data_IF_289724339933
#
_entry.id   IF_289724339933
#
_cell.length_a   1.000
_cell.length_b   1.000
_cell.length_c   1.000
_cell.angle_alpha   90.00
_cell.angle_beta   90.00
_cell.angle_gamma   90.00
#
_symmetry.space_group_name_H-M   'P 1'
#
loop_
_entity.id
_entity.type
_entity.pdbx_description
1 polymer ?
#
# COMPACT_ATOMS: atom_id res chain seq x y z
N UNK A 1 -12.85 -1.88 -0.91
CA UNK A 1 -13.61 -1.36 -1.68
C UNK A 1 -13.57 -1.54 -3.00
N UNK A 2 -14.51 -1.85 -4.15
CA UNK A 2 -14.54 -1.75 -5.66
C UNK A 2 -14.25 -0.17 -5.75
N UNK A 3 -13.80 -0.02 -7.07
CA UNK A 3 -13.75 1.15 -7.63
C UNK A 3 -15.08 1.95 -7.85
N UNK A 4 -16.19 1.43 -7.96
CA UNK A 4 -17.10 2.28 -7.98
C UNK A 4 -18.22 3.03 -6.54
N UNK A 5 -17.81 1.60 -5.57
CA UNK A 5 -18.24 2.15 -4.13
C UNK A 5 -17.28 3.16 -3.55
N UNK A 6 -16.26 3.23 -3.88
CA UNK A 6 -15.65 3.64 -3.69
C UNK A 6 -15.58 5.42 -4.60
N UNK A 7 -16.08 5.23 -5.51
CA UNK A 7 -16.60 6.81 -6.30
C UNK A 7 -18.04 7.44 -5.64
N UNK A 8 -18.91 6.39 -5.31
CA UNK A 8 -20.31 7.29 -4.56
C UNK A 8 -19.45 7.86 -3.04
N UNK A 9 -18.84 7.36 -2.24
CA UNK A 9 -17.87 8.22 -0.99
C UNK A 9 -17.13 9.02 -1.31
N UNK A 10 -16.71 9.31 -2.80
CA UNK A 10 -15.75 9.99 -3.13
C UNK A 10 -16.68 11.57 -3.12
N UNK A 11 -17.62 10.93 -3.94
CA UNK A 11 -18.32 12.40 -4.56
C UNK A 11 -19.31 13.31 -3.61
N UNK A 12 -19.53 12.69 -2.25
CA UNK A 12 -19.90 12.82 -0.83
C UNK A 12 -19.34 14.11 -0.67
N UNK A 13 -17.87 13.79 -0.68
CA UNK A 13 -16.57 14.85 0.45
C UNK A 13 -16.90 16.06 -0.59
N UNK A 14 -17.24 17.41 0.61
CA UNK A 14 -17.27 18.88 -0.14
C UNK A 14 -15.89 19.56 -0.14
N UNK A 15 -16.08 20.10 -1.47
CA UNK A 15 -14.53 21.12 -1.00
C UNK A 15 -13.68 20.75 -1.95
N UNK A 16 -12.97 21.36 -2.60
CA UNK A 16 -11.63 21.50 -3.52
C UNK A 16 -10.86 20.03 -3.24
N UNK A 17 -10.69 18.98 -3.97
CA UNK A 17 -10.35 17.84 -3.77
C UNK A 17 -9.30 17.46 -5.36
N UNK A 18 -8.29 16.45 -5.56
CA UNK A 18 -7.53 16.16 -6.28
C UNK A 18 -8.62 15.32 -7.14
N UNK A 19 -8.40 14.79 -8.71
CA UNK A 19 -9.54 14.17 -9.27
C UNK A 19 -9.55 12.67 -9.01
N UNK A 20 -10.91 11.84 -8.77
CA UNK A 20 -10.64 10.89 -8.46
C UNK A 20 -9.97 9.76 -8.78
N UNK A 21 -9.47 9.66 -9.86
CA UNK A 21 -8.29 8.98 -10.58
C UNK A 21 -7.04 8.89 -9.95
N UNK A 22 -6.72 9.92 -9.50
CA UNK A 22 -5.49 10.01 -8.54
C UNK A 22 -5.44 9.72 -6.95
N UNK A 23 -6.59 10.34 -6.59
CA UNK A 23 -7.26 9.76 -5.02
C UNK A 23 -7.33 8.13 -5.16
N UNK A 24 -7.96 7.78 -6.02
CA UNK A 24 -8.25 5.72 -6.71
C UNK A 24 -6.37 5.80 -6.50
N UNK A 25 -6.07 6.12 -7.44
CA UNK A 25 -4.59 5.72 -7.47
C UNK A 25 -3.80 5.11 -6.08
N UNK A 26 -4.12 6.25 -5.55
CA UNK A 26 -3.18 6.45 -3.95
C UNK A 26 -3.84 5.64 -2.95
N UNK A 27 -4.84 5.61 -2.98
CA UNK A 27 -5.57 5.31 -1.57
C UNK A 27 -5.76 3.71 -2.59
N UNK A 28 -6.11 2.87 -3.18
CA UNK A 28 -6.71 1.90 -3.84
C UNK A 28 -8.05 1.51 -3.44
N UNK A 29 -8.50 2.63 -3.31
CA UNK A 29 -9.55 2.35 -2.23
C UNK A 29 -10.19 2.08 -1.34
N UNK A 30 -9.20 2.53 -0.38
CA UNK A 30 -9.01 2.43 1.23
C UNK A 30 -9.81 3.38 1.68
N UNK A 31 -10.85 3.16 2.65
CA UNK A 31 -11.87 4.72 3.32
C UNK A 31 -10.95 5.10 4.29
N UNK A 32 -9.86 4.73 5.10
CA UNK A 32 -9.08 5.05 6.10
C UNK A 32 -7.76 6.01 5.48
N UNK A 33 -7.34 5.34 4.22
CA UNK A 33 -6.16 6.27 3.59
C UNK A 33 -6.91 7.67 3.26
N UNK A 34 -8.44 8.02 2.50
CA UNK A 34 -8.79 8.94 2.35
C UNK A 34 -9.43 9.97 3.10
N UNK A 35 -9.76 9.26 3.89
CA UNK A 35 -10.02 10.06 5.43
C UNK A 35 -8.89 10.95 6.09
N UNK A 36 -7.67 10.06 5.74
CA UNK A 36 -6.24 10.41 6.44
C UNK A 36 -6.03 11.73 5.56
N UNK A 37 -5.92 11.63 3.61
CA UNK A 37 -5.81 12.33 2.75
C UNK A 37 -6.36 13.74 3.09
N UNK A 38 -8.00 13.56 3.53
CA UNK A 38 -8.88 14.42 3.73
C UNK A 38 -8.58 15.89 4.55
N UNK A 39 -8.48 15.02 5.82
CA UNK A 39 -7.91 15.84 7.27
C UNK A 39 -6.45 16.15 6.89
N UNK A 40 -5.62 15.80 6.25
CA UNK A 40 -4.54 16.37 5.69
C UNK A 40 -4.63 17.50 4.56
N UNK A 41 -5.45 17.99 3.75
CA UNK A 41 -5.77 18.78 2.96
C UNK A 41 -5.07 18.36 1.87
N UNK A 42 -5.52 16.95 1.84
CA UNK A 42 -4.83 15.95 0.48
C UNK A 42 -3.45 16.36 0.27
N UNK A 43 -2.61 16.60 1.15
CA UNK A 43 -1.49 16.73 1.40
C UNK A 43 -0.56 15.19 1.17
N UNK A 44 -0.11 14.83 0.07
CA UNK A 44 0.57 13.30 0.17
C UNK A 44 1.55 13.30 0.78
N UNK A 45 2.37 14.42 0.68
CA UNK A 45 3.65 14.21 1.93
C UNK A 45 3.41 14.16 2.93
N UNK A 46 2.84 15.09 3.30
CA UNK A 46 2.57 14.35 4.74
C UNK A 46 1.77 13.24 5.37
N UNK A 47 0.89 12.48 4.66
CA UNK A 47 0.47 11.25 4.71
C UNK A 47 1.52 10.33 4.49
N UNK A 48 2.25 10.38 3.59
CA UNK A 48 3.84 9.77 3.53
C UNK A 48 4.17 9.54 4.58
N UNK A 49 4.90 10.82 5.42
CA UNK A 49 5.67 11.00 6.89
C UNK A 49 4.80 10.78 7.36
N UNK A 50 3.45 11.26 7.63
CA UNK A 50 2.82 10.15 8.87
C UNK A 50 2.65 8.91 9.09
N UNK A 51 2.58 8.00 7.41
CA UNK A 51 2.97 6.58 7.53
C UNK A 51 4.36 5.68 7.69
N UNK A 52 5.29 6.39 7.48
CA UNK A 52 6.96 6.35 8.25
C UNK A 52 7.25 6.26 9.47
N UNK A 53 6.47 7.33 9.82
CA UNK A 53 6.43 7.30 11.72
C UNK A 53 5.70 6.41 12.14
N UNK A 54 4.38 6.23 11.64
CA UNK A 54 3.35 4.99 12.30
C UNK A 54 3.79 3.93 12.14
N UNK A 55 4.34 3.84 11.36
CA UNK A 55 4.51 2.06 10.89
C UNK A 55 5.89 1.83 11.00
N UNK A 56 6.88 2.75 11.78
CA UNK A 56 8.62 2.81 12.47
C UNK A 56 9.07 2.08 11.13
N UNK A 57 9.04 3.26 10.11
CA UNK A 57 9.92 2.52 9.10
C UNK A 57 11.13 3.57 9.29
N UNK A 58 11.97 2.86 9.96
CA UNK A 58 13.22 3.72 10.70
C UNK A 58 14.10 3.36 9.78
N UNK A 59 15.89 4.44 10.08
CA UNK A 59 16.79 3.88 9.37
C UNK A 59 17.32 2.51 8.95
N UNK A 60 17.22 2.28 10.70
CA UNK A 60 17.50 0.52 11.09
C UNK A 60 16.84 -0.27 10.00
N UNK A 61 15.58 -0.38 10.13
CA UNK A 61 14.94 -1.37 9.42
C UNK A 61 14.82 -1.71 7.56
N UNK A 62 14.66 -0.30 7.49
CA UNK A 62 15.17 0.15 5.74
C UNK A 62 16.38 -0.75 5.33
N UNK A 63 17.61 0.01 6.23
CA UNK A 63 18.67 -0.28 6.01
C UNK A 63 19.14 -1.99 6.23
N UNK A 64 18.95 -2.74 6.69
CA UNK A 64 18.58 -4.29 7.23
C UNK A 64 17.97 -4.50 6.20
N UNK A 65 16.95 -4.55 5.31
CA UNK A 65 16.22 -5.14 4.36
C UNK A 65 15.79 -4.58 2.65
N UNK A 66 16.86 -3.43 2.91
CA UNK A 66 17.24 -2.50 1.82
C UNK A 66 17.05 -3.57 0.34
N UNK A 67 17.27 -4.32 0.37
CA UNK A 67 17.33 -5.17 -0.99
C UNK A 67 16.21 -5.78 -1.31
N UNK A 68 15.73 -6.41 -0.72
CA UNK A 68 14.01 -6.45 -0.43
C UNK A 68 13.04 -5.65 -0.52
N UNK A 69 13.00 -4.85 -0.04
CA UNK A 69 12.18 -3.80 0.23
C UNK A 69 12.23 -2.96 -1.15
N UNK A 70 13.56 -2.60 -1.75
CA UNK A 70 13.38 -2.54 -3.04
C UNK A 70 12.51 -3.23 -4.41
N UNK A 71 13.43 -4.69 -4.14
CA UNK A 71 12.32 -5.39 -5.07
C UNK A 71 10.97 -5.12 -4.97
N UNK A 72 10.59 -5.83 -3.40
CA UNK A 72 8.94 -5.37 -3.24
C UNK A 72 8.39 -3.84 -3.43
N UNK A 73 8.98 -3.04 -3.33
CA UNK A 73 8.39 -1.87 -4.00
C UNK A 73 8.19 -1.87 -5.39
N UNK A 74 9.08 -2.12 -6.69
CA UNK A 74 8.76 -2.36 -8.03
C UNK A 74 7.91 -3.41 -8.00
N UNK A 75 7.43 -4.89 -7.19
CA UNK A 75 6.61 -6.46 -7.25
C UNK A 75 6.52 -7.12 -6.21
N UNK A 76 5.36 -6.81 -5.23
CA UNK A 76 5.02 -7.11 -4.31
C UNK A 76 5.29 -8.59 -4.12
N UNK A 77 5.04 -9.46 -5.17
CA UNK A 77 5.26 -10.85 -5.44
C UNK A 77 6.86 -11.64 -5.17
N UNK A 78 7.87 -10.34 -5.20
CA UNK A 78 9.09 -10.92 -4.63
C UNK A 78 9.05 -11.13 -3.47
N UNK A 79 8.29 -10.97 -2.65
CA UNK A 79 8.15 -11.40 -1.00
C UNK A 79 7.45 -12.78 -1.20
N UNK A 80 6.88 -13.18 -2.01
CA UNK A 80 6.28 -15.23 -2.18
C UNK A 80 7.07 -16.25 -2.85
N UNK A 81 8.78 -15.45 -2.62
CA UNK A 81 9.91 -16.02 -3.30
C UNK A 81 10.80 -16.98 -2.42
N UNK A 82 10.83 -18.20 -2.34
CA UNK A 82 11.26 -19.49 -1.30
C UNK A 82 12.49 -18.72 -0.93
N UNK A 83 13.86 -17.94 -1.63
CA UNK A 83 14.94 -17.27 -0.60
C UNK A 83 14.76 -16.10 0.20
N UNK A 84 13.11 -15.86 -0.09
CA UNK A 84 12.76 -14.61 0.78
C UNK A 84 12.64 -15.04 2.72
N UNK A 85 13.53 -13.91 3.47
CA UNK A 85 13.32 -14.49 4.71
C UNK A 85 12.12 -14.50 5.31
N UNK A 86 12.23 -15.54 6.44
CA UNK A 86 10.77 -15.53 6.93
C UNK A 86 10.75 -14.42 7.97
N UNK A 87 11.31 -13.64 8.41
CA UNK A 87 11.78 -13.24 9.12
C UNK A 87 11.88 -11.24 8.72
N UNK A 88 12.00 -11.56 7.21
CA UNK A 88 11.51 -10.21 6.93
C UNK A 88 9.64 -10.33 6.47
N UNK A 89 9.09 -11.15 6.13
CA UNK A 89 7.73 -11.25 5.95
C UNK A 89 7.22 -11.22 7.19
N UNK A 90 7.43 -11.22 8.38
CA UNK A 90 6.78 -11.15 9.60
C UNK A 90 6.86 -10.11 10.19
N UNK A 91 8.17 -9.50 9.64
CA UNK A 91 8.15 -7.92 10.31
C UNK A 91 7.04 -7.20 9.23
N UNK A 92 6.96 -7.19 8.27
CA UNK A 92 6.34 -7.08 6.61
C UNK A 92 4.43 -6.98 7.41
N UNK A 93 4.26 -8.17 7.53
CA UNK A 93 2.77 -8.41 8.49
C UNK A 93 2.77 -7.64 9.83
N UNK A 94 3.90 -8.20 11.05
CA UNK A 94 3.42 -7.03 12.37
C UNK A 94 3.42 -5.67 12.22
N UNK A 95 4.01 -4.90 10.73
CA UNK A 95 3.93 -3.85 10.44
C UNK A 95 2.60 -3.17 9.83
N UNK A 96 1.70 -4.59 9.83
CA UNK A 96 0.70 -3.89 9.16
C UNK A 96 0.83 -3.47 7.21
N UNK A 97 2.02 -3.85 6.86
CA UNK A 97 2.78 -2.96 5.51
C UNK A 97 1.81 -3.87 4.21
N UNK A 98 1.50 -5.42 4.06
CA UNK A 98 1.33 -6.24 3.49
C UNK A 98 0.29 -6.88 4.00
N UNK A 99 -0.37 -7.68 2.68
CA UNK A 99 -1.77 -8.73 2.88
C UNK A 99 -0.58 -10.22 2.11
N UNK A 100 -0.07 -10.71 2.82
CA UNK A 100 0.50 -12.06 2.88
C UNK A 100 -0.50 -13.38 2.06
N UNK A 101 -0.11 -13.81 1.19
CA UNK A 101 -0.89 -15.29 0.94
C UNK A 101 -2.27 -15.43 0.60
N UNK A 102 -2.18 -14.02 -0.54
CA UNK A 102 -3.68 -13.82 -1.01
C UNK A 102 -4.39 -14.89 -1.50
N UNK A 103 -5.42 -15.35 -0.90
CA UNK A 103 -6.49 -15.95 -1.43
C UNK A 103 -6.88 -16.01 -2.65
N UNK A 104 -7.38 -17.31 -3.46
CA UNK A 104 -7.51 -17.56 -4.42
C UNK A 104 -9.20 -16.35 -5.37
N UNK A 105 -8.83 -15.77 -6.68
CA UNK A 105 -9.45 -15.04 -6.87
C UNK A 105 -10.63 -15.16 -7.44
N UNK A 106 -11.46 -16.16 -6.54
CA UNK A 106 -12.74 -17.25 -7.05
C UNK A 106 -13.75 -15.94 -6.07
N UNK A 107 -14.98 -15.84 -6.74
CA UNK A 107 -16.09 -15.11 -6.41
C UNK A 107 -16.71 -15.69 -4.87
N UNK A 108 -16.51 -16.95 -4.34
CA UNK A 108 -16.92 -17.37 -3.44
C UNK A 108 -15.59 -17.18 -1.88
N UNK A 109 -14.64 -16.93 -1.91
CA UNK A 109 -13.74 -16.43 -0.72
C UNK A 109 -13.86 -15.03 -0.89
N UNK A 110 -14.07 -14.07 -1.80
CA UNK A 110 -14.69 -12.91 -0.89
C UNK A 110 -15.97 -12.57 -1.12
N UNK A 111 -15.72 -11.44 0.40
CA UNK A 111 -17.23 -11.14 0.33
C UNK A 111 -17.73 -9.39 -0.90
N UNK A 112 -16.51 -9.38 -1.48
CA UNK A 112 -16.93 -8.21 -2.98
C UNK A 112 -16.34 -8.58 -4.05
N UNK A 113 -16.35 -7.87 -5.03
CA UNK A 113 -15.14 -8.60 -6.27
C UNK A 113 -13.76 -8.24 -5.44
N UNK A 114 -13.27 -9.35 -5.83
CA UNK A 114 -11.95 -9.76 -5.83
C UNK A 114 -11.00 -9.11 -6.33
N UNK A 115 -9.69 -8.61 -5.26
CA UNK A 115 -8.58 -7.75 -6.65
C UNK A 115 -8.42 -8.48 -7.91
N UNK A 116 -7.85 -7.64 -8.38
CA UNK A 116 -7.32 -8.39 -10.13
C UNK A 116 -5.73 -9.20 -9.74
N UNK A 117 -5.49 -10.25 -11.04
CA UNK A 117 -5.32 -11.00 -10.75
C UNK A 117 -3.42 -10.29 -10.63
N UNK A 118 -3.33 -9.10 -11.22
CA UNK A 118 -2.33 -8.32 -10.56
C UNK A 118 -2.17 -7.39 -11.24
N UNK A 119 -1.62 -6.06 -10.07
CA UNK A 119 -2.00 -4.68 -10.59
C UNK A 119 -0.85 -4.14 -9.65
N UNK A 120 -0.05 -3.98 -10.67
CA UNK A 120 1.68 -3.17 -9.69
C UNK A 120 1.29 -1.50 -9.46
N UNK A 121 0.46 -1.02 -10.31
CA UNK A 121 -0.15 0.45 -10.09
C UNK A 121 -0.38 0.84 -8.87
N UNK A 122 -1.50 0.14 -8.26
CA UNK A 122 -2.13 -0.27 -6.73
C UNK A 122 -1.18 -0.86 -5.72
N UNK A 123 -0.02 -2.03 -6.35
CA UNK A 123 0.40 -2.66 -5.46
C UNK A 123 0.03 -3.82 -5.04
N UNK A 124 -0.85 -4.73 -6.28
CA UNK A 124 -1.14 -5.90 -5.73
C UNK A 124 -0.26 -6.66 -7.18
N UNK A 125 0.18 -7.69 -5.81
CA UNK A 125 0.24 -8.89 -7.28
C UNK A 125 -0.23 -10.09 -7.11
N UNK A 126 0.21 -11.29 -7.42
CA UNK A 126 -0.69 -12.15 -7.35
C UNK A 126 -0.66 -13.55 -5.90
N UNK A 127 0.11 -12.92 -5.07
CA UNK A 127 0.28 -13.49 -4.02
C UNK A 127 0.14 -12.74 -2.37
N UNK A 128 1.30 -11.73 -2.92
CA UNK A 128 1.20 -10.78 -1.85
C UNK A 128 0.80 -9.09 -2.42
N UNK A 129 0.09 -8.41 -1.57
CA UNK A 129 -0.41 -7.23 -2.25
C UNK A 129 0.32 -6.22 -0.72
N UNK A 130 0.96 -4.69 -1.15
CA UNK A 130 0.15 -4.01 -0.26
C UNK A 130 -1.20 -3.69 0.31
N UNK A 131 -0.54 -3.32 1.63
CA UNK A 131 -2.11 -3.06 2.44
C UNK A 131 -2.89 -2.04 1.38
N UNK A 132 -2.54 -1.06 1.10
CA UNK A 132 -2.64 0.33 0.44
C UNK A 132 -1.22 0.73 -0.47
N UNK A 133 -1.50 1.73 -1.66
CA UNK A 133 -0.46 2.12 -2.42
C UNK A 133 0.29 3.14 -1.90
N UNK A 134 -0.38 3.81 -1.03
CA UNK A 134 0.49 4.69 -0.10
C UNK A 134 1.63 4.24 0.68
N UNK A 135 1.05 2.81 1.31
CA UNK A 135 2.15 2.18 2.10
C UNK A 135 3.50 1.63 1.55
N UNK A 136 3.34 1.84 0.37
CA UNK A 136 4.79 1.15 -1.17
C UNK A 136 4.73 2.46 -1.50
N UNK A 137 4.45 3.89 -1.13
CA UNK A 137 5.09 4.95 -1.47
C UNK A 137 5.86 5.51 -0.41
N UNK A 138 5.39 5.01 1.30
CA UNK A 138 5.99 5.37 2.14
C UNK A 138 7.30 4.43 2.45
N UNK A 139 7.39 3.30 1.95
CA UNK A 139 8.70 2.45 2.23
C UNK A 139 9.54 3.32 0.81
N UNK A 140 9.06 3.21 -0.34
CA UNK A 140 9.97 4.20 -1.86
C UNK A 140 10.37 5.20 -0.96
N UNK A 141 9.81 6.35 -0.46
CA UNK A 141 10.82 7.27 0.18
C UNK A 141 11.04 7.18 1.35
N UNK A 142 11.41 6.27 2.09
CA UNK A 142 12.06 5.90 3.28
C UNK A 142 13.39 5.62 2.55
N UNK A 143 13.55 4.49 1.45
CA UNK A 143 14.80 3.83 0.95
C UNK A 143 15.41 5.01 0.84
N UNK A 144 14.65 5.78 -0.06
CA UNK A 144 15.27 7.17 -0.95
C UNK A 144 16.17 8.15 0.08
N UNK A 145 15.69 7.74 1.69
CA UNK A 145 16.15 9.04 2.71
C UNK A 145 17.63 8.37 2.86
N UNK A 146 17.60 7.15 3.06
CA UNK A 146 19.00 6.74 3.03
C UNK A 146 19.79 6.71 2.16
N UNK A 147 19.69 7.15 1.00
CA UNK A 147 20.75 7.33 -0.36
C UNK A 147 21.18 8.67 -0.22
N UNK A 148 20.67 9.00 0.10
CA UNK A 148 21.24 10.58 0.35
C UNK A 148 22.07 10.97 1.74
#
# INVERSE_FOLDING_TARGET
MSKNDFRELYDQIPGEKPSFEDVWRITGGNPRIFRQLYSMRWNIDDAIDYIVRSKELTPDFISRWRRSLEEAVEDPDSIWRSETSREFIDELIRKNLIVYNLYERRPGLWIDQPPPEKDLEIGVGKNVAWQTPLYREAVRKALKKIDR
#
